data_IF_856780792283
#
_entry.id   IF_856780792283
#
_cell.length_a   1.000
_cell.length_b   1.000
_cell.length_c   1.000
_cell.angle_alpha   90.00
_cell.angle_beta   90.00
_cell.angle_gamma   90.00
#
_symmetry.space_group_name_H-M   'P 1'
#
loop_
_entity.id
_entity.type
_entity.pdbx_description
1 polymer ?
#
# COMPACT_ATOMS: atom_id res chain seq x y z
N UNK A 1 16.43 6.63 -28.28
CA UNK A 1 16.94 5.38 -27.85
C UNK A 1 18.22 5.69 -27.24
N UNK A 2 18.84 5.44 -25.85
CA UNK A 2 20.02 5.54 -25.40
C UNK A 2 20.08 4.57 -24.75
N UNK A 3 21.90 3.63 -25.10
CA UNK A 3 21.94 2.31 -25.08
C UNK A 3 22.74 2.47 -23.65
N UNK A 4 23.81 3.28 -23.40
CA UNK A 4 24.35 3.20 -22.05
C UNK A 4 23.30 4.05 -20.47
N UNK A 5 23.66 3.11 -19.70
CA UNK A 5 22.75 4.22 -18.90
C UNK A 5 23.44 4.93 -18.23
N UNK A 6 24.89 5.20 -17.68
CA UNK A 6 25.91 6.30 -17.67
C UNK A 6 25.53 7.29 -18.79
N UNK A 7 25.34 7.03 -19.70
CA UNK A 7 24.99 8.08 -20.60
C UNK A 7 23.60 8.87 -20.28
N UNK A 8 23.07 8.12 -19.86
CA UNK A 8 21.53 8.12 -19.56
C UNK A 8 21.59 9.51 -18.29
N UNK A 9 22.46 8.75 -17.28
CA UNK A 9 22.81 9.81 -16.23
C UNK A 9 22.98 10.67 -16.11
N UNK A 10 23.85 10.78 -17.07
CA UNK A 10 24.57 12.22 -17.40
C UNK A 10 23.76 13.22 -18.29
N UNK A 11 23.30 12.70 -19.15
CA UNK A 11 21.69 13.92 -19.55
C UNK A 11 20.38 13.93 -19.19
N UNK A 12 20.16 13.28 -18.03
CA UNK A 12 19.02 13.31 -17.10
C UNK A 12 19.44 14.16 -15.50
N UNK A 13 18.05 14.31 -15.50
CA UNK A 13 18.19 15.14 -13.97
C UNK A 13 17.54 14.28 -13.23
N UNK A 14 16.08 12.91 -13.55
CA UNK A 14 15.76 12.74 -12.64
C UNK A 14 15.85 11.27 -13.70
N UNK A 15 15.80 10.53 -13.06
CA UNK A 15 15.67 8.86 -13.42
C UNK A 15 13.86 8.37 -12.90
N UNK A 16 13.39 8.05 -13.98
CA UNK A 16 12.45 6.76 -13.30
C UNK A 16 13.36 5.13 -14.00
N UNK A 17 13.29 4.32 -12.83
CA UNK A 17 13.46 3.23 -12.63
C UNK A 17 12.83 1.90 -12.57
N UNK A 18 12.17 1.61 -13.77
CA UNK A 18 11.43 0.45 -14.05
C UNK A 18 11.81 -0.99 -14.60
N UNK A 19 12.75 -1.27 -14.23
CA UNK A 19 13.51 -2.36 -14.25
C UNK A 19 13.36 -3.90 -13.55
N UNK A 20 13.36 -4.89 -13.73
CA UNK A 20 13.36 -5.90 -12.77
C UNK A 20 13.71 -5.39 -11.85
N UNK A 21 13.31 -5.93 -10.46
CA UNK A 21 13.21 -5.29 -9.02
C UNK A 21 14.96 -5.97 -8.49
N UNK A 22 15.37 -7.02 -9.02
CA UNK A 22 16.86 -7.26 -8.69
C UNK A 22 17.99 -6.39 -9.31
N UNK A 23 17.38 -5.36 -10.58
CA UNK A 23 18.41 -4.20 -10.74
C UNK A 23 18.16 -2.86 -9.96
N UNK A 24 17.15 -3.33 -9.53
CA UNK A 24 16.61 -1.79 -8.37
C UNK A 24 18.20 -0.93 -8.09
N UNK A 25 18.27 -1.77 -6.98
CA UNK A 25 19.26 -1.20 -6.02
C UNK A 25 20.82 -0.69 -7.00
N UNK A 26 21.30 -1.61 -8.00
CA UNK A 26 22.36 -1.00 -9.11
C UNK A 26 21.62 0.44 -9.51
N UNK A 27 20.89 0.72 -10.52
CA UNK A 27 20.45 1.17 -10.85
C UNK A 27 20.31 2.65 -10.21
N UNK A 28 19.20 2.49 -8.75
CA UNK A 28 19.02 3.37 -8.12
C UNK A 28 20.56 4.12 -7.56
N UNK A 29 21.49 3.16 -7.32
CA UNK A 29 23.01 3.63 -6.51
C UNK A 29 23.63 4.44 -7.64
N UNK A 30 23.62 3.69 -8.97
CA UNK A 30 24.76 4.50 -9.76
C UNK A 30 23.86 5.91 -9.98
N UNK A 31 22.45 6.03 -10.02
CA UNK A 31 21.98 7.78 -9.98
C UNK A 31 22.02 8.52 -9.10
N UNK A 32 21.93 8.06 -7.95
CA UNK A 32 21.94 8.90 -6.61
C UNK A 32 23.14 9.03 -6.23
N UNK A 33 23.99 8.19 -6.53
CA UNK A 33 26.06 8.52 -6.98
C UNK A 33 26.54 9.45 -7.61
N UNK A 34 25.57 9.99 -8.60
CA UNK A 34 25.09 11.08 -9.26
C UNK A 34 24.52 12.39 -9.34
N UNK A 35 23.99 12.02 -7.85
CA UNK A 35 23.05 13.60 -7.57
C UNK A 35 22.23 13.89 -8.21
N UNK A 36 21.48 12.60 -9.03
CA UNK A 36 20.05 12.54 -9.72
C UNK A 36 18.91 12.15 -9.01
N UNK A 37 17.85 13.08 -8.93
CA UNK A 37 16.42 12.45 -8.95
C UNK A 37 15.97 10.93 -8.63
N UNK A 38 15.35 10.51 -8.29
CA UNK A 38 15.22 8.93 -8.84
C UNK A 38 13.63 8.77 -8.60
N UNK A 39 12.67 8.01 -9.38
CA UNK A 39 11.55 7.49 -9.37
C UNK A 39 12.01 5.76 -9.33
N UNK A 40 11.78 4.75 -8.37
CA UNK A 40 12.21 3.46 -8.17
C UNK A 40 10.57 2.86 -8.09
N UNK A 41 10.19 2.16 -8.99
CA UNK A 41 9.13 0.95 -8.78
C UNK A 41 9.04 0.13 -7.92
N UNK A 42 8.36 -0.33 -7.61
CA UNK A 42 8.39 -1.53 -6.14
C UNK A 42 8.34 -2.65 -6.55
N UNK A 43 8.90 -3.53 -5.75
CA UNK A 43 9.09 -2.89 -4.52
C UNK A 43 10.52 -2.58 -5.04
N UNK A 44 11.21 -1.59 -3.62
CA UNK A 44 11.84 -0.46 -3.85
C UNK A 44 13.17 -1.40 -4.45
N UNK A 45 13.70 -2.15 -3.40
CA UNK A 45 15.00 -3.36 -3.86
C UNK A 45 14.06 -4.82 -3.64
N UNK A 46 14.99 -5.53 -3.76
CA UNK A 46 14.85 -6.94 -3.69
C UNK A 46 14.75 -7.89 -2.33
N UNK A 47 16.07 -6.88 -1.77
CA UNK A 47 16.72 -7.32 0.05
C UNK A 47 16.47 -5.91 0.74
N UNK A 48 16.03 -6.06 2.13
CA UNK A 48 16.08 -5.01 3.38
C UNK A 48 17.52 -4.55 3.40
N UNK A 49 18.68 -5.13 3.36
CA UNK A 49 19.96 -4.89 3.23
C UNK A 49 20.24 -3.65 1.97
N UNK A 50 19.78 -3.66 1.04
CA UNK A 50 19.63 -3.04 -0.13
C UNK A 50 18.87 -2.07 0.28
N UNK A 51 17.23 -1.94 0.43
CA UNK A 51 16.48 -0.79 0.74
C UNK A 51 17.33 0.10 1.65
N UNK A 52 17.87 -0.35 2.78
CA UNK A 52 18.91 0.64 3.86
C UNK A 52 19.52 1.37 3.41
N UNK A 53 20.32 0.69 2.63
CA UNK A 53 21.61 1.25 2.09
C UNK A 53 21.27 2.64 1.05
N UNK A 54 19.88 2.45 0.13
CA UNK A 54 19.05 3.49 -0.34
C UNK A 54 18.67 4.50 0.09
N UNK A 55 18.05 4.46 1.31
CA UNK A 55 17.74 5.41 2.36
C UNK A 55 19.05 6.52 2.79
N UNK A 56 20.18 5.55 3.13
CA UNK A 56 21.36 6.30 3.25
C UNK A 56 21.69 7.06 2.19
N UNK A 57 21.48 6.21 1.07
CA UNK A 57 22.40 7.13 -0.35
C UNK A 57 21.41 8.62 -0.61
N UNK A 58 20.12 7.98 -0.16
CA UNK A 58 19.14 9.20 -0.83
C UNK A 58 19.21 10.62 0.39
N UNK A 59 19.91 9.93 1.47
CA UNK A 59 20.21 11.39 2.35
C UNK A 59 21.57 12.14 2.33
N UNK A 60 22.47 11.27 2.10
CA UNK A 60 23.94 11.48 1.69
C UNK A 60 23.49 12.54 -0.20
N UNK A 61 23.14 11.94 -0.65
CA UNK A 61 22.78 12.64 -2.03
C UNK A 61 22.22 14.21 -1.87
N UNK A 62 21.21 14.01 -1.30
CA UNK A 62 20.40 15.46 -0.76
C UNK A 62 19.18 15.14 -1.78
N UNK A 63 18.78 14.56 -2.68
CA UNK A 63 18.37 14.26 -3.84
C UNK A 63 16.76 13.92 -3.33
N UNK A 64 15.82 14.17 -4.65
CA UNK A 64 14.32 13.62 -4.16
C UNK A 64 14.12 12.32 -4.65
N UNK A 65 13.89 11.32 -4.09
CA UNK A 65 13.56 9.53 -3.89
C UNK A 65 12.14 9.46 -3.74
N UNK A 66 11.40 8.70 -4.88
CA UNK A 66 10.13 8.22 -4.64
C UNK A 66 9.89 7.09 -4.73
N UNK A 67 9.01 6.27 -4.57
CA UNK A 67 8.84 4.81 -4.77
C UNK A 67 7.15 4.87 -5.20
N UNK A 68 7.02 3.50 -6.28
CA UNK A 68 6.63 3.47 -7.42
C UNK A 68 4.77 2.85 -6.47
N UNK A 69 4.49 3.20 -5.40
CA UNK A 69 2.92 2.60 -4.87
C UNK A 69 1.91 3.61 -5.35
N UNK A 70 2.00 2.99 -7.07
CA UNK A 70 0.52 3.52 -7.36
C UNK A 70 -1.04 3.30 -6.64
N UNK A 71 -0.77 2.81 -5.45
CA UNK A 71 -2.38 2.58 -5.32
C UNK A 71 -2.56 3.87 -4.09
N UNK A 72 -1.58 4.74 -3.88
CA UNK A 72 -1.72 5.86 -2.95
C UNK A 72 -2.40 6.95 -4.22
N UNK A 73 -2.57 6.84 -5.29
CA UNK A 73 -2.70 7.99 -6.63
C UNK A 73 -4.27 7.49 -6.75
N UNK A 74 -4.53 6.14 -6.49
CA UNK A 74 -5.70 5.28 -7.01
C UNK A 74 -6.96 6.26 -6.61
N UNK A 75 -7.90 6.46 -7.50
CA UNK A 75 -8.93 7.61 -7.24
C UNK A 75 -9.95 7.25 -6.13
N UNK A 76 -10.34 6.13 -6.14
CA UNK A 76 -11.23 5.52 -4.79
C UNK A 76 -10.28 5.63 -3.44
N UNK A 77 -9.14 5.46 -3.60
CA UNK A 77 -8.44 5.65 -2.26
C UNK A 77 -8.11 7.51 -1.94
N UNK A 78 -7.87 7.80 -3.18
CA UNK A 78 -7.92 9.38 -2.56
C UNK A 78 -9.33 10.15 -2.10
N UNK A 79 -10.32 9.58 -2.46
CA UNK A 79 -11.69 9.80 -2.36
C UNK A 79 -11.59 9.29 -0.65
N UNK A 80 -11.37 8.59 -0.48
CA UNK A 80 -11.51 7.76 1.16
C UNK A 80 -10.63 8.75 1.93
N UNK A 81 -9.57 9.41 1.41
CA UNK A 81 -8.89 9.72 2.30
C UNK A 81 -9.18 10.55 3.68
N UNK A 82 -9.89 11.98 2.95
CA UNK A 82 -10.77 12.45 4.04
C UNK A 82 -11.68 11.88 5.01
N UNK A 83 -12.02 11.15 4.93
CA UNK A 83 -12.75 10.24 5.74
C UNK A 83 -12.12 8.98 7.01
N UNK A 84 -10.70 8.82 6.49
CA UNK A 84 -9.68 8.16 7.31
C UNK A 84 -9.38 8.66 8.29
N UNK A 85 -10.07 8.60 9.73
CA UNK A 85 -9.02 8.77 10.89
C UNK A 85 -9.34 7.73 11.82
N UNK A 86 -7.63 7.44 12.22
CA UNK A 86 -7.68 6.40 13.41
C UNK A 86 -8.44 4.88 12.84
N UNK A 87 -8.33 4.38 12.04
CA UNK A 87 -9.24 3.18 11.97
C UNK A 87 -8.80 2.19 13.14
N UNK A 88 -9.84 1.59 13.58
CA UNK A 88 -9.50 0.43 14.66
C UNK A 88 -9.13 -1.22 14.30
N UNK A 89 -9.89 -1.43 12.50
CA UNK A 89 -10.00 -2.10 12.20
C UNK A 89 -9.38 -2.22 10.55
N UNK A 90 -8.43 -3.44 10.03
CA UNK A 90 -8.51 -3.07 8.80
C UNK A 90 -8.39 -4.30 8.05
N UNK A 91 -9.63 -4.51 6.85
CA UNK A 91 -9.39 -5.85 6.14
C UNK A 91 -9.05 -5.64 4.71
N UNK A 92 -7.94 -6.22 3.82
CA UNK A 92 -7.90 -5.99 2.89
C UNK A 92 -7.53 -7.06 1.94
N UNK A 93 -8.19 -7.23 0.96
CA UNK A 93 -8.29 -8.08 -0.18
C UNK A 93 -7.58 -7.98 -1.82
N UNK A 94 -6.89 -8.75 -2.26
CA UNK A 94 -5.90 -8.75 -3.26
C UNK A 94 -5.96 -9.92 -3.91
N UNK A 95 -6.94 -10.10 -4.48
CA UNK A 95 -6.98 -11.52 -5.84
C UNK A 95 -6.72 -11.14 -6.96
N UNK A 96 -6.07 -12.13 -7.53
CA UNK A 96 -5.42 -12.04 -9.02
C UNK A 96 -5.95 -13.43 -9.31
N UNK A 97 -6.18 -13.82 -11.05
CA UNK A 97 -6.64 -14.70 -11.45
C UNK A 97 -5.03 -15.11 -12.10
N UNK A 98 -4.89 -16.48 -12.06
CA UNK A 98 -3.75 -17.21 -12.25
C UNK A 98 -2.85 -16.21 -13.50
N UNK A 99 -1.76 -15.74 -13.65
CA UNK A 99 -1.16 -15.33 -14.81
C UNK A 99 0.65 -16.28 -14.17
N UNK A 100 0.93 -16.90 -15.32
CA UNK A 100 1.34 -17.63 -15.37
C UNK A 100 3.35 -16.83 -15.39
N UNK A 101 3.09 -15.40 -15.39
CA UNK A 101 4.44 -14.64 -15.52
C UNK A 101 4.25 -13.96 -13.72
N UNK A 102 5.32 -13.83 -13.23
CA UNK A 102 5.94 -12.85 -12.10
C UNK A 102 5.28 -14.28 -10.96
N UNK A 103 5.69 -15.82 -11.43
CA UNK A 103 6.02 -16.77 -10.54
C UNK A 103 7.16 -16.90 -9.69
N UNK A 104 8.05 -16.11 -9.90
CA UNK A 104 9.28 -15.83 -9.37
C UNK A 104 9.19 -15.55 -8.37
N UNK A 105 8.43 -14.40 -8.03
CA UNK A 105 8.26 -13.22 -6.72
C UNK A 105 6.85 -13.86 -6.29
N UNK A 106 6.78 -13.88 -4.37
CA UNK A 106 6.19 -14.37 -3.85
C UNK A 106 5.00 -13.50 -4.06
N UNK A 107 3.58 -13.65 -3.73
CA UNK A 107 2.40 -13.53 -3.34
C UNK A 107 2.81 -12.43 -2.46
N UNK A 108 3.06 -12.23 -1.63
CA UNK A 108 3.94 -10.92 -0.62
C UNK A 108 4.00 -9.69 -1.16
N UNK A 109 5.22 -10.23 -1.98
CA UNK A 109 6.17 -8.83 -2.55
C UNK A 109 5.04 -8.22 -4.01
N UNK A 110 4.37 -9.18 -4.86
CA UNK A 110 3.80 -8.89 -5.95
C UNK A 110 2.50 -8.49 -5.63
N UNK A 111 1.82 -8.73 -4.67
CA UNK A 111 0.45 -8.29 -4.55
C UNK A 111 0.29 -7.79 -2.79
N UNK A 112 0.65 -8.30 -2.07
CA UNK A 112 0.34 -7.72 -0.81
C UNK A 112 1.06 -6.58 -0.72
N UNK A 113 2.10 -6.19 -0.52
CA UNK A 113 2.95 -5.29 -0.99
C UNK A 113 2.13 -3.60 -0.92
N UNK A 114 1.16 -3.56 -1.88
CA UNK A 114 0.53 -2.40 -2.65
C UNK A 114 -0.61 -2.33 -0.97
N UNK A 115 -1.34 -3.16 -0.57
CA UNK A 115 -2.10 -3.22 0.39
C UNK A 115 -1.23 -2.64 1.77
N UNK A 116 -0.21 -3.30 2.26
CA UNK A 116 1.45 -2.88 3.22
C UNK A 116 1.33 -1.55 2.99
N UNK A 117 1.78 -0.80 1.98
CA UNK A 117 1.87 0.31 1.76
C UNK A 117 0.77 1.30 2.15
N UNK A 118 -0.47 1.11 1.75
CA UNK A 118 -2.17 1.62 2.23
C UNK A 118 -1.96 1.83 3.88
N UNK A 119 -1.92 0.70 4.06
CA UNK A 119 -2.34 0.45 5.98
C UNK A 119 -1.51 1.32 6.35
N UNK A 120 0.35 1.14 6.24
CA UNK A 120 1.19 1.68 6.71
C UNK A 120 0.93 3.10 6.58
N UNK A 121 0.60 3.74 5.24
CA UNK A 121 0.36 5.00 5.50
C UNK A 121 -0.97 5.83 6.11
N UNK A 122 -1.86 5.22 6.41
CA UNK A 122 -2.82 5.29 7.51
C UNK A 122 -2.88 5.02 8.72
N UNK A 123 -1.81 4.02 9.25
CA UNK A 123 -1.96 3.86 10.55
C UNK A 123 -0.46 4.12 11.35
N UNK A 124 -0.68 5.18 11.36
CA UNK A 124 0.64 5.76 12.12
C UNK A 124 1.02 5.74 13.27
N UNK A 125 1.50 4.10 13.22
CA UNK A 125 1.75 3.63 14.64
C UNK A 125 3.22 2.73 14.56
N UNK A 126 3.56 2.03 15.44
CA UNK A 126 4.78 0.86 15.49
C UNK A 126 3.34 -0.23 15.28
N UNK A 127 4.28 -1.28 14.75
CA UNK A 127 3.82 -2.52 14.83
C UNK A 127 4.20 -3.02 15.90
N UNK A 128 3.46 -3.78 16.48
CA UNK A 128 3.47 -4.75 17.77
C UNK A 128 4.03 -5.91 17.51
N UNK A 129 2.96 -6.79 16.37
CA UNK A 129 2.88 -7.98 15.99
C UNK A 129 2.46 -8.16 14.95
N UNK A 130 3.21 -9.59 14.08
CA UNK A 130 3.16 -10.03 13.05
C UNK A 130 2.66 -11.36 12.95
N UNK A 131 1.53 -11.68 12.37
CA UNK A 131 1.60 -13.13 11.91
C UNK A 131 1.26 -13.69 10.49
N UNK A 132 1.50 -14.60 10.65
CA UNK A 132 1.00 -14.66 8.68
C UNK A 132 1.32 -16.42 8.34
N UNK A 133 0.66 -16.47 7.27
CA UNK A 133 0.86 -17.90 6.73
C UNK A 133 0.60 -18.01 5.31
N UNK A 134 0.78 -18.88 4.83
CA UNK A 134 1.17 -18.85 3.24
C UNK A 134 1.01 -20.24 3.13
N UNK A 135 0.58 -20.52 1.25
CA UNK A 135 0.28 -21.85 0.81
C UNK A 135 1.16 -21.65 -0.46
N UNK A 136 1.71 -22.66 -0.98
CA UNK A 136 2.28 -23.09 -2.28
C UNK A 136 1.85 -23.61 -2.64
N UNK A 137 0.70 -23.72 -3.91
CA UNK A 137 -0.14 -24.53 -4.69
C UNK A 137 -0.13 -24.55 -6.02
N UNK A 138 0.80 -23.89 -7.13
CA UNK A 138 0.97 -24.05 -8.24
C UNK A 138 2.18 -23.40 -8.69
N UNK A 139 2.53 -22.57 -7.50
CA UNK A 139 4.19 -22.26 -7.67
C UNK A 139 5.46 -22.61 -6.71
N UNK A 140 6.32 -22.53 -6.77
CA UNK A 140 7.37 -22.93 -5.65
C UNK A 140 7.25 -21.90 -4.12
N UNK A 141 6.38 -20.84 -4.69
CA UNK A 141 6.52 -19.74 -3.63
C UNK A 141 5.56 -19.71 -3.18
N UNK A 142 5.18 -18.82 -2.16
CA UNK A 142 3.58 -18.61 -1.49
C UNK A 142 2.78 -18.30 -2.77
N UNK A 143 1.13 -19.05 -3.25
CA UNK A 143 0.16 -18.59 -4.13
C UNK A 143 -0.68 -17.59 -3.64
N UNK A 144 -0.95 -18.32 -2.37
CA UNK A 144 -1.54 -17.24 -1.35
C UNK A 144 -1.45 -17.10 0.27
N UNK A 145 -1.34 -15.85 0.20
CA UNK A 145 -0.92 -15.51 2.09
C UNK A 145 -1.91 -14.73 2.51
N UNK A 146 -2.13 -14.68 3.87
CA UNK A 146 -2.81 -14.64 5.21
C UNK A 146 -2.11 -13.64 6.35
N UNK A 147 -1.88 -12.17 6.45
CA UNK A 147 -0.87 -11.64 7.49
C UNK A 147 -2.25 -10.92 8.32
N UNK A 148 -1.80 -11.61 9.92
CA UNK A 148 -2.62 -9.81 10.69
C UNK A 148 -1.13 -9.47 11.22
N UNK A 149 -1.32 -8.03 10.97
CA UNK A 149 -1.02 -7.34 11.81
C UNK A 149 -1.74 -6.59 13.00
N UNK A 150 -1.04 -6.42 14.07
CA UNK A 150 -1.32 -5.34 15.10
C UNK A 150 -0.60 -4.49 15.56
N UNK A 151 -0.93 -3.28 16.01
CA UNK A 151 -0.25 -1.92 15.81
C UNK A 151 -0.20 -1.54 17.50
N UNK A 152 0.69 -0.91 18.16
CA UNK A 152 0.49 -0.24 19.11
C UNK A 152 -0.88 0.63 19.75
N UNK A 153 -0.93 1.28 18.92
CA UNK A 153 -2.34 1.76 18.80
C UNK A 153 -3.03 1.34 19.30
N UNK A 154 -3.45 -0.36 18.81
CA UNK A 154 -4.52 -1.26 19.19
C UNK A 154 -5.63 -1.25 17.95
N UNK A 155 -4.67 -0.56 16.67
CA UNK A 155 -4.84 -0.79 15.42
C UNK A 155 -4.97 -2.34 14.72
N UNK A 156 -5.61 -3.38 14.41
CA UNK A 156 -5.21 -4.67 13.63
C UNK A 156 -5.64 -4.14 11.97
N UNK A 157 -4.87 -5.41 11.68
CA UNK A 157 -5.48 -5.12 9.97
C UNK A 157 -4.95 -6.41 9.61
N UNK A 158 -5.93 -7.42 8.83
CA UNK A 158 -6.03 -8.32 7.89
C UNK A 158 -5.74 -8.23 6.65
N UNK A 159 -4.75 -8.69 6.05
CA UNK A 159 -4.53 -8.70 4.79
C UNK A 159 -4.61 -10.45 3.91
N UNK A 160 -5.08 -10.42 3.17
CA UNK A 160 -5.20 -11.77 2.12
C UNK A 160 -4.98 -11.42 0.71
N UNK A 161 -3.74 -11.90 0.20
CA UNK A 161 -3.41 -11.79 -1.07
C UNK A 161 -3.55 -13.15 -1.51
N UNK A 162 -3.18 -13.57 -3.16
CA UNK A 162 -3.43 -14.65 -4.21
C UNK A 162 -3.98 -14.24 -5.31
N UNK A 163 -2.86 -15.12 -6.16
CA UNK A 163 -2.84 -15.14 -7.22
C UNK A 163 -3.47 -16.29 -7.88
N UNK A 164 -4.12 -17.02 -6.91
CA UNK A 164 -4.81 -17.96 -7.57
C UNK A 164 -6.57 -18.12 -7.40
N UNK A 165 -7.24 -17.00 -7.96
CA UNK A 165 -7.85 -16.96 -7.56
C UNK A 165 -8.69 -16.58 -8.80
N UNK A 166 -10.69 -17.73 -8.78
CA UNK A 166 -11.10 -17.02 -9.90
C UNK A 166 -11.56 -16.09 -10.14
N UNK A 167 -11.20 -14.38 -9.34
CA UNK A 167 -12.05 -13.53 -9.90
C UNK A 167 -11.04 -12.39 -9.48
N UNK A 168 -10.29 -11.21 -10.12
CA UNK A 168 -9.86 -9.94 -9.47
C UNK A 168 -10.87 -9.45 -8.68
N UNK A 169 -9.92 -8.94 -7.49
CA UNK A 169 -10.52 -8.42 -6.64
C UNK A 169 -9.51 -7.59 -5.57
N UNK A 170 -9.76 -6.36 -5.77
CA UNK A 170 -9.07 -5.04 -4.62
C UNK A 170 -9.79 -4.50 -3.96
N UNK A 171 -9.75 -4.80 -2.81
CA UNK A 171 -10.67 -4.03 -1.76
C UNK A 171 -10.29 -3.80 -0.52
N UNK A 172 -10.17 -2.48 0.07
CA UNK A 172 -10.02 -2.47 1.65
C UNK A 172 -11.48 -1.86 2.55
N UNK A 173 -11.62 -2.24 3.40
CA UNK A 173 -11.98 -1.91 4.58
C UNK A 173 -12.34 -1.38 5.84
N UNK A 174 -11.75 -0.17 5.97
CA UNK A 174 -11.40 0.59 7.59
C UNK A 174 -12.67 0.59 7.99
N UNK A 175 -12.74 -0.02 9.38
CA UNK A 175 -13.23 0.14 10.55
C UNK A 175 -12.80 1.40 11.75
N UNK A 176 -13.93 2.44 11.65
CA UNK A 176 -13.15 3.53 12.50
C UNK A 176 -14.59 3.73 13.43
N UNK A 177 -14.61 4.56 14.43
CA UNK A 177 -15.35 4.98 15.77
C UNK A 177 -16.98 5.48 14.86
N UNK A 178 -16.77 6.09 13.89
CA UNK A 178 -18.12 7.04 13.88
C UNK A 178 -17.98 6.32 11.84
N UNK A 179 -17.70 5.69 11.14
CA UNK A 179 -17.07 5.23 9.90
C UNK A 179 -16.95 3.84 9.62
N UNK A 180 -17.11 3.64 8.90
CA UNK A 180 -17.19 2.05 7.60
C UNK A 180 -16.66 2.84 6.87
N UNK A 181 -15.22 2.22 6.05
CA UNK A 181 -15.29 2.95 4.77
C UNK A 181 -15.06 1.64 3.60
N UNK A 182 -15.22 1.78 2.16
CA UNK A 182 -15.08 0.46 1.93
C UNK A 182 -14.48 0.85 0.60
N UNK A 183 -13.15 0.46 -0.49
CA UNK A 183 -12.48 1.35 -0.92
C UNK A 183 -12.12 -0.07 -2.13
N UNK A 184 -12.83 -0.23 -3.11
CA UNK A 184 -12.37 -0.88 -4.27
C UNK A 184 -11.40 0.06 -5.37
N UNK A 185 -10.35 -0.34 -5.13
CA UNK A 185 -9.30 -0.11 -6.19
C UNK A 185 -9.74 -0.46 -7.75
N UNK A 186 -10.07 -1.79 -7.63
CA UNK A 186 -10.76 -1.97 -9.25
C UNK A 186 -11.23 -1.60 -9.58
N UNK A 187 -12.51 -1.34 -9.07
CA UNK A 187 -14.18 -0.28 -9.28
C UNK A 187 -13.81 1.17 -9.11
N UNK A 188 -13.13 0.90 -8.72
CA UNK A 188 -12.57 2.77 -8.48
C UNK A 188 -13.62 3.44 -7.96
N UNK A 189 -14.56 3.07 -6.65
CA UNK A 189 -15.11 2.83 -6.07
C UNK A 189 -15.33 3.14 -4.39
N UNK A 190 -15.94 4.06 -3.93
CA UNK A 190 -15.50 4.56 -2.26
C UNK A 190 -17.03 4.72 -1.55
N UNK A 191 -17.17 3.49 -0.69
CA UNK A 191 -18.75 4.04 -0.02
C UNK A 191 -18.13 4.36 1.30
N UNK A 192 -18.81 5.28 2.00
CA UNK A 192 -18.06 5.89 3.66
C UNK A 192 -20.11 5.39 4.22
N UNK A 193 -19.76 4.70 5.40
CA UNK A 193 -21.49 4.21 5.77
C UNK A 193 -20.38 5.18 7.34
N UNK A 194 -21.71 6.14 8.18
CA UNK A 194 -21.16 6.66 9.06
C UNK A 194 -22.31 6.74 9.79
N UNK A 195 -22.15 7.05 11.71
CA UNK A 195 -22.82 6.92 12.50
C UNK A 195 -22.95 8.10 13.34
N UNK A 196 -23.89 8.48 13.55
CA UNK A 196 -24.04 9.75 14.57
C UNK A 196 -24.93 9.52 15.39
N UNK A 197 -25.33 10.24 16.31
CA UNK A 197 -25.97 9.68 17.63
C UNK A 197 -27.32 10.55 17.46
N UNK A 198 -28.47 9.87 17.60
CA UNK A 198 -29.61 10.24 17.53
C UNK A 198 -29.85 11.23 18.46
N UNK A 199 -29.98 12.44 17.99
CA UNK A 199 -30.58 13.80 19.15
C UNK A 199 -32.23 14.07 18.48
N UNK A 200 -33.18 13.62 19.36
CA UNK A 200 -34.46 14.21 19.44
C UNK A 200 -35.13 12.36 18.49
N UNK A 201 -36.38 12.75 17.62
CA UNK A 201 -37.10 11.99 17.46
C UNK A 201 -36.50 12.20 15.27
N UNK A 202 -36.61 10.75 14.85
CA UNK A 202 -35.84 10.75 13.82
C UNK A 202 -36.67 10.69 12.67
N UNK A 203 -36.00 11.55 11.77
CA UNK A 203 -36.90 11.99 10.84
C UNK A 203 -37.59 10.86 9.64
N UNK A 204 -38.59 11.12 9.03
CA UNK A 204 -38.95 10.30 8.01
C UNK A 204 -38.17 9.04 7.39
N UNK A 205 -37.53 9.61 6.96
CA UNK A 205 -36.28 8.68 5.50
C UNK A 205 -35.01 8.22 6.89
N UNK A 206 -35.12 8.70 7.72
CA UNK A 206 -33.50 8.31 8.88
C UNK A 206 -33.50 6.62 9.05
N UNK A 207 -32.58 6.03 8.90
CA UNK A 207 -32.42 4.74 9.29
C UNK A 207 -31.46 4.52 10.71
N UNK A 208 -32.38 3.90 11.15
CA UNK A 208 -31.75 4.34 13.15
C UNK A 208 -31.51 2.93 13.47
N UNK A 209 -30.36 2.80 14.61
CA UNK A 209 -29.81 1.38 14.87
C UNK A 209 -30.44 1.89 16.74
N UNK A 210 -31.17 1.00 16.82
CA UNK A 210 -31.20 1.60 18.61
C UNK A 210 -29.81 0.76 19.06
N UNK A 211 -29.21 0.88 19.91
CA UNK A 211 -27.78 -0.36 20.67
C UNK A 211 -28.73 -0.29 21.99
N UNK A 212 -29.70 -0.06 22.30
CA UNK A 212 -30.45 -1.16 23.75
C UNK A 212 -30.05 -0.29 25.01
N UNK A 213 -30.86 -1.04 26.17
CA UNK A 213 -31.09 0.02 26.86
C UNK A 213 -29.50 0.58 27.78
N UNK A 214 -29.91 2.17 27.55
CA UNK A 214 -29.02 2.70 28.47
C UNK A 214 -27.55 3.39 27.37
N UNK A 215 -27.83 2.53 25.80
CA UNK A 215 -27.04 3.77 24.53
C UNK A 215 -27.34 4.10 24.34
N UNK A 216 -28.70 4.24 24.02
CA UNK A 216 -29.60 5.41 22.90
C UNK A 216 -29.75 4.77 21.65
N UNK A 217 -30.18 5.54 20.68
CA UNK A 217 -30.00 5.55 19.39
C UNK A 217 -29.18 5.92 18.06
N UNK A 218 -28.77 5.44 17.33
CA UNK A 218 -27.45 6.02 16.25
C UNK A 218 -28.80 6.18 14.58
N UNK A 219 -28.27 6.97 14.21
CA UNK A 219 -28.78 7.37 12.43
C UNK A 219 -27.48 6.85 11.66
N UNK A 220 -27.39 6.01 10.37
CA UNK A 220 -27.14 5.77 9.33
C UNK A 220 -26.74 6.80 8.39
N UNK A 221 -25.86 6.80 8.15
CA UNK A 221 -25.63 7.81 6.80
C UNK A 221 -24.76 7.24 5.81
N UNK A 222 -25.17 7.24 4.50
CA UNK A 222 -24.61 6.47 3.53
C UNK A 222 -23.69 7.76 2.51
N UNK A 223 -22.52 7.65 2.51
CA UNK A 223 -21.94 8.79 1.43
C UNK A 223 -21.33 8.17 0.79
N UNK A 224 -21.65 8.69 -0.88
CA UNK A 224 -20.72 7.89 -1.80
C UNK A 224 -20.02 8.58 -2.26
N UNK A 225 -18.60 9.29 -1.80
CA UNK A 225 -17.87 10.35 -2.25
C UNK A 225 -17.44 10.33 -3.94
N UNK A 226 -17.86 11.29 -4.32
CA UNK A 226 -17.27 11.41 -6.12
C UNK A 226 -15.84 11.36 -6.20
N UNK A 227 -15.42 10.21 -6.71
CA UNK A 227 -14.54 10.13 -7.48
C UNK A 227 -13.79 10.02 -8.53
N UNK A 228 -13.04 11.29 -9.01
CA UNK A 228 -12.76 11.86 -10.04
C UNK A 228 -11.55 10.95 -10.99
N UNK A 229 -11.79 10.73 -12.20
CA UNK A 229 -11.56 10.23 -12.91
C UNK A 229 -10.28 10.61 -13.01
N UNK A 230 -9.10 9.78 -12.78
CA UNK A 230 -7.66 10.46 -12.91
C UNK A 230 -6.92 8.69 -13.51
N UNK A 231 -5.94 9.55 -14.16
CA UNK A 231 -4.31 7.91 -14.50
C UNK A 231 -3.46 8.10 -13.11
N UNK A 232 -3.34 7.21 -12.39
CA UNK A 232 -2.78 6.90 -11.11
C UNK A 232 -1.12 7.26 -11.35
N UNK A 233 -1.06 6.39 -12.30
CA UNK A 233 0.71 6.72 -13.00
C UNK A 233 0.86 8.16 -13.07
N UNK A 234 0.10 8.62 -13.87
CA UNK A 234 0.55 10.02 -14.28
C UNK A 234 0.61 10.58 -13.41
N UNK A 235 -0.51 10.57 -12.35
CA UNK A 235 -0.45 11.77 -11.27
C UNK A 235 1.13 11.35 -10.22
N UNK A 236 1.23 9.96 -9.87
CA UNK A 236 2.25 9.88 -9.15
C UNK A 236 3.44 10.38 -9.97
N UNK A 237 4.29 10.50 -10.97
CA UNK A 237 4.90 11.03 -11.89
C UNK A 237 4.92 12.54 -11.89
N UNK A 238 3.77 13.01 -11.84
CA UNK A 238 3.61 14.69 -11.90
C UNK A 238 3.68 14.94 -10.42
N UNK A 239 3.28 14.37 -9.46
CA UNK A 239 3.49 14.89 -7.93
C UNK A 239 5.56 14.82 -7.72
N UNK A 240 5.75 13.68 -8.25
CA UNK A 240 6.97 13.94 -8.16
C UNK A 240 7.72 14.61 -8.63
N UNK A 241 7.60 14.97 -9.67
CA UNK A 241 8.25 16.75 -11.13
C UNK A 241 7.95 17.37 -9.86
N UNK A 242 6.74 17.71 -9.60
CA UNK A 242 6.38 18.64 -8.88
C UNK A 242 7.21 19.36 -7.32
N UNK A 243 7.67 17.94 -6.61
CA UNK A 243 8.11 17.82 -5.47
C UNK A 243 9.61 18.28 -5.70
N UNK A 244 10.50 17.49 -7.00
CA UNK A 244 11.53 18.13 -7.41
C UNK A 244 11.39 19.64 -7.70
N UNK A 245 10.54 20.68 -8.40
CA UNK A 245 10.50 21.50 -8.42
C UNK A 245 10.30 22.67 -7.21
N UNK A 246 9.55 22.22 -6.50
CA UNK A 246 9.12 23.21 -5.18
C UNK A 246 9.97 22.76 -4.16
N UNK A 247 10.66 21.70 -4.30
CA UNK A 247 11.89 21.59 -2.96
C UNK A 247 11.06 20.79 -1.99
N UNK A 248 9.87 20.29 -2.02
CA UNK A 248 8.71 19.72 -1.23
C UNK A 248 9.30 18.05 -1.41
N UNK A 249 8.56 17.43 -0.02
CA UNK A 249 8.97 16.00 0.15
C UNK A 249 7.64 15.15 -0.38
N UNK A 250 8.55 14.38 -1.35
CA UNK A 250 7.63 13.10 -2.20
C UNK A 250 6.68 12.13 -1.55
N UNK A 251 5.55 12.39 -2.36
CA UNK A 251 4.36 11.76 -1.95
C UNK A 251 4.39 10.23 -1.28
N UNK A 252 5.74 9.56 -1.65
CA UNK A 252 5.90 8.04 -1.60
C UNK A 252 7.30 8.25 -0.98
N UNK A 253 7.84 8.34 0.25
CA UNK A 253 9.18 8.50 0.53
C UNK A 253 9.85 7.46 0.36
N UNK A 254 11.35 7.27 0.21
CA UNK A 254 12.21 5.98 0.29
C UNK A 254 11.83 5.70 1.75
N UNK A 255 11.86 6.55 2.92
CA UNK A 255 11.42 5.32 4.20
C UNK A 255 10.22 4.95 4.14
N UNK A 256 9.50 5.38 3.01
CA UNK A 256 7.69 4.68 3.76
C UNK A 256 8.04 3.20 2.76
N UNK A 257 8.36 3.82 1.08
CA UNK A 257 8.63 2.29 0.33
C UNK A 257 10.18 1.04 1.14
N UNK A 258 11.12 1.29 2.09
CA UNK A 258 11.22 0.80 2.89
C UNK A 258 10.92 -0.04 3.58
N UNK A 259 9.93 0.47 4.57
CA UNK A 259 9.39 0.00 5.64
C UNK A 259 7.96 -1.06 4.78
N UNK A 260 7.45 -0.47 3.82
CA UNK A 260 6.78 -1.22 3.03
C UNK A 260 7.49 -2.69 2.56
N UNK A 261 8.56 -2.67 2.09
CA UNK A 261 9.71 -3.98 1.84
C UNK A 261 9.96 -4.45 3.27
N UNK A 262 10.31 -3.74 4.54
CA UNK A 262 10.37 -4.54 5.69
C UNK A 262 9.74 -5.35 5.69
N UNK A 263 8.36 -4.90 6.00
CA UNK A 263 7.07 -5.46 6.72
C UNK A 263 6.63 -6.87 5.66
N UNK A 264 6.84 -6.76 4.36
CA UNK A 264 6.78 -7.63 3.78
C UNK A 264 7.33 -9.29 3.83
N UNK A 265 8.80 -8.55 3.67
CA UNK A 265 9.96 -9.65 4.31
C UNK A 265 9.73 -10.29 5.42
N UNK A 266 9.41 -9.36 6.63
CA UNK A 266 9.13 -10.25 7.96
C UNK A 266 7.77 -10.86 7.97
N UNK A 267 6.72 -10.60 6.81
CA UNK A 267 5.58 -11.63 6.82
C UNK A 267 6.00 -13.04 5.94
N UNK A 268 7.10 -12.69 4.91
CA UNK A 268 7.35 -13.51 5.01
C UNK A 268 8.23 -14.60 5.32
N UNK A 269 9.24 -14.29 6.56
CA UNK A 269 10.12 -15.03 7.49
C UNK A 269 9.00 -15.43 7.99
N UNK A 270 7.50 -15.11 8.10
CA UNK A 270 6.97 -16.29 9.40
C UNK A 270 5.89 -16.89 8.87
N UNK A 271 5.67 -16.66 7.06
CA UNK A 271 5.44 -17.89 6.50
C UNK A 271 6.19 -18.48 6.49
N UNK A 272 7.75 -18.71 6.02
CA UNK A 272 8.70 -19.58 5.64
C UNK A 272 8.58 -20.77 7.10
N UNK A 273 9.09 -19.75 8.29
CA UNK A 273 9.08 -20.57 9.11
C UNK A 273 7.92 -21.85 9.80
N UNK A 274 6.54 -21.47 9.43
CA UNK A 274 5.53 -22.04 9.41
C UNK A 274 5.47 -23.29 8.54
N UNK A 275 5.76 -23.30 7.52
CA UNK A 275 6.33 -24.36 6.63
C UNK A 275 7.25 -25.42 6.70
N UNK A 276 7.80 -24.46 6.98
CA UNK A 276 9.63 -25.53 7.75
C UNK A 276 8.82 -26.58 8.97
N UNK A 277 8.11 -26.20 10.01
CA UNK A 277 7.40 -27.25 10.70
C UNK A 277 6.43 -28.53 10.22
N UNK A 278 5.90 -28.32 9.32
CA UNK A 278 5.28 -29.41 8.51
C UNK A 278 5.67 -29.94 7.67
N UNK A 279 7.46 -29.65 7.88
CA UNK A 279 8.21 -31.05 6.84
C UNK A 279 9.02 -31.46 8.60
#
# INVERSE_FOLDING_TARGET
FIESYERLIEMSDAIDIVTPTIAHFECASKALRASKHVFIEKPITHTVNEGKKLVSLVTEAGVKAQVGHVERFNPAFLAAKEYLNQPLFIETHRLAEFNPRGTDVSVVHDLMIHDLDIILSVVKSPIKKINASGVAVVSDTADIANARIEFDNGCVANLTASRISLKNMRKSRFFQRDAYISVDFLKRKTEVVRLKNLVGEPGPLDITIDLGKNKGSKIIYFDQPKVEESNAIKMELEQFIEAIRSDKQTAVTIEEGYQALVVAHQIMDKINSSLNVLV
#
